data_IF_658653875280
#
_entry.id   IF_658653875280
#
_cell.length_a   1.000
_cell.length_b   1.000
_cell.length_c   1.000
_cell.angle_alpha   90.00
_cell.angle_beta   90.00
_cell.angle_gamma   90.00
#
_symmetry.space_group_name_H-M   'P 1'
#
loop_
_entity.id
_entity.type
_entity.pdbx_description
1 polymer ?
#
# COMPACT_ATOMS: atom_id res chain seq x y z
N UNK A 1 -2.69 21.87 10.26
CA UNK A 1 -3.85 21.19 9.99
C UNK A 1 -3.33 19.75 8.90
N UNK A 2 -3.10 18.14 9.35
CA UNK A 2 -2.71 17.58 8.49
C UNK A 2 -3.67 17.32 7.57
N UNK A 3 -3.47 17.24 6.07
CA UNK A 3 -4.18 16.98 4.80
C UNK A 3 -3.79 15.65 4.72
N UNK A 4 -5.18 14.55 4.86
CA UNK A 4 -5.11 13.60 4.09
C UNK A 4 -5.76 12.98 3.06
N UNK A 5 -5.44 12.32 2.25
CA UNK A 5 -5.90 12.09 0.94
C UNK A 5 -7.00 11.09 0.94
N UNK A 6 -8.11 12.23 0.48
CA UNK A 6 -9.52 11.24 0.57
C UNK A 6 -9.31 9.80 -0.14
N UNK A 7 -10.04 8.48 0.70
CA UNK A 7 -10.47 7.56 -0.36
C UNK A 7 -11.45 8.02 -1.34
N UNK A 8 -12.04 7.10 -2.23
CA UNK A 8 -12.57 6.76 -2.85
C UNK A 8 -13.52 5.90 -2.21
N UNK A 9 -15.04 6.20 -2.51
CA UNK A 9 -16.27 5.02 -2.00
C UNK A 9 -15.83 3.83 -2.50
N UNK A 10 -16.09 3.13 -1.38
CA UNK A 10 -15.69 1.57 -2.00
C UNK A 10 -17.13 0.99 -1.75
N UNK A 11 -17.48 -0.05 -2.72
CA UNK A 11 -18.74 -0.50 -2.32
C UNK A 11 -18.39 -1.76 -1.47
N UNK A 12 -19.33 -2.16 -0.64
CA UNK A 12 -19.29 -3.53 0.56
C UNK A 12 -17.96 -4.20 0.33
N UNK A 13 -18.71 -5.31 -0.83
CA UNK A 13 -17.95 -5.95 -1.72
C UNK A 13 -16.07 -5.64 -2.11
N UNK A 14 -15.95 -4.66 -2.42
CA UNK A 14 -14.78 -4.42 -2.26
C UNK A 14 -14.09 -4.32 -1.19
N UNK A 15 -14.63 -3.36 -0.12
CA UNK A 15 -14.17 -3.56 1.44
C UNK A 15 -13.98 -4.42 2.12
N UNK A 16 -14.44 -5.38 1.83
CA UNK A 16 -14.92 -6.88 2.49
C UNK A 16 -13.47 -7.66 1.69
N UNK A 17 -13.08 -7.57 -0.01
CA UNK A 17 -12.18 -8.16 -0.34
C UNK A 17 -10.74 -7.16 -0.18
N UNK A 18 -10.90 -6.41 -0.14
CA UNK A 18 -9.82 -5.53 0.32
C UNK A 18 -9.13 -5.64 1.92
N UNK A 19 -10.04 -5.91 2.90
CA UNK A 19 -9.78 -6.24 3.75
C UNK A 19 -9.34 -7.98 4.28
N UNK A 20 -10.11 -8.71 3.69
CA UNK A 20 -9.19 -9.73 3.84
C UNK A 20 -7.76 -10.15 2.70
N UNK A 21 -7.88 -9.34 1.72
CA UNK A 21 -6.39 -8.92 1.28
C UNK A 21 -5.15 -8.72 2.30
N UNK A 22 -5.71 -7.56 2.96
CA UNK A 22 -4.90 -7.11 3.73
C UNK A 22 -4.50 -7.83 5.15
N UNK A 23 -5.91 -8.44 6.03
CA UNK A 23 -5.24 -9.53 6.80
C UNK A 23 -4.33 -11.17 6.03
N UNK A 24 -4.54 -11.38 4.80
CA UNK A 24 -3.31 -12.29 4.42
C UNK A 24 -2.14 -11.83 3.77
N UNK A 25 -1.65 -11.56 3.27
CA UNK A 25 -1.19 -10.36 2.37
C UNK A 25 -0.57 -9.16 3.00
N UNK A 26 -1.20 -8.17 3.71
CA UNK A 26 -0.86 -7.31 4.18
C UNK A 26 -0.06 -7.02 5.48
N UNK A 27 0.41 -5.53 5.91
CA UNK A 27 0.76 -5.47 6.82
C UNK A 27 0.44 -4.16 7.29
N UNK A 28 -0.22 -3.88 8.74
CA UNK A 28 -0.42 -2.46 9.21
C UNK A 28 0.20 -2.51 10.13
N UNK A 29 0.88 -1.48 10.37
CA UNK A 29 2.49 -1.24 11.16
C UNK A 29 2.56 0.53 11.25
N UNK A 30 3.01 0.81 12.43
CA UNK A 30 3.71 2.48 12.64
C UNK A 30 4.87 2.18 11.94
N UNK A 31 5.07 3.13 10.94
CA UNK A 31 6.36 2.91 10.43
C UNK A 31 7.16 4.73 10.61
N UNK A 32 8.76 4.65 10.82
CA UNK A 32 9.35 6.10 10.54
C UNK A 32 10.51 6.15 9.23
N UNK A 33 10.04 6.79 8.21
CA UNK A 33 10.29 7.24 6.83
C UNK A 33 11.95 7.54 6.68
N UNK A 34 11.83 8.55 8.23
CA UNK A 34 13.44 9.46 8.47
C UNK A 34 13.68 9.24 9.40
N UNK A 35 14.53 9.62 10.29
CA UNK A 35 15.54 9.61 11.64
C UNK A 35 14.63 10.51 12.04
N UNK A 36 14.56 11.49 11.80
CA UNK A 36 13.83 12.89 12.73
C UNK A 36 12.11 12.75 12.55
N UNK A 37 11.36 11.90 11.85
CA UNK A 37 10.12 11.90 11.56
C UNK A 37 9.33 11.19 12.64
N UNK A 38 8.68 11.41 12.98
CA UNK A 38 7.14 10.67 13.89
C UNK A 38 7.15 9.60 12.78
N UNK A 39 6.63 8.60 13.72
CA UNK A 39 5.77 7.18 13.46
C UNK A 39 4.66 7.27 12.38
N UNK A 40 4.33 6.98 11.54
CA UNK A 40 2.99 7.06 10.53
C UNK A 40 2.54 5.89 10.53
N UNK A 41 1.30 5.79 10.50
CA UNK A 41 0.60 4.53 9.89
C UNK A 41 0.99 3.95 8.94
N UNK A 42 1.05 3.08 8.45
CA UNK A 42 1.52 2.28 7.17
C UNK A 42 0.81 1.11 6.55
N UNK A 43 -0.12 0.92 5.90
CA UNK A 43 -0.52 -0.21 5.61
C UNK A 43 0.29 -1.04 3.95
N UNK A 44 0.46 -1.97 3.96
CA UNK A 44 0.74 -2.62 3.17
C UNK A 44 0.95 -3.62 2.29
N UNK A 45 0.36 -4.37 1.00
CA UNK A 45 0.30 -5.56 0.85
C UNK A 45 1.13 -5.50 -0.48
N UNK A 46 1.82 -6.78 -0.23
CA UNK A 46 2.55 -6.90 -0.93
C UNK A 46 2.85 -8.19 -1.87
N UNK A 47 2.85 -8.33 -3.03
CA UNK A 47 2.21 -9.46 -4.07
C UNK A 47 3.30 -9.50 -5.02
N UNK A 48 3.28 -10.36 -5.76
CA UNK A 48 3.54 -10.84 -7.22
C UNK A 48 2.97 -11.02 -8.30
N UNK A 49 1.17 -10.88 -7.96
CA UNK A 49 0.34 -10.33 -8.54
C UNK A 49 0.12 -8.48 -9.10
N UNK A 50 1.15 -8.13 -9.83
CA UNK A 50 0.41 -6.36 -10.10
C UNK A 50 -1.00 -6.15 -10.62
N UNK A 51 -1.64 -7.10 -11.37
CA UNK A 51 -2.98 -6.90 -11.45
C UNK A 51 -3.84 -6.84 -10.04
N UNK A 52 -3.74 -7.62 -9.00
CA UNK A 52 -4.67 -7.35 -7.43
C UNK A 52 -4.16 -6.11 -7.01
N UNK A 53 -2.66 -5.28 -7.38
CA UNK A 53 -2.70 -4.57 -6.68
C UNK A 53 -2.85 -3.11 -7.41
N UNK A 54 -3.34 -3.29 -8.59
CA UNK A 54 -3.61 -2.59 -9.67
C UNK A 54 -5.04 -2.30 -9.08
N UNK A 55 -5.90 -3.35 -9.04
CA UNK A 55 -7.23 -3.31 -8.35
C UNK A 55 -7.49 -2.40 -7.21
N UNK A 56 -6.33 -2.53 -5.74
CA UNK A 56 -6.67 -1.88 -4.92
C UNK A 56 -6.08 -0.57 -5.19
N UNK A 57 -5.43 -0.24 -5.79
CA UNK A 57 -5.63 1.21 -6.13
C UNK A 57 -6.02 2.24 -6.76
N UNK A 58 -6.75 1.42 -8.10
CA UNK A 58 -7.95 1.80 -8.18
C UNK A 58 -9.36 1.97 -7.48
N UNK A 59 -9.76 0.76 -6.91
CA UNK A 59 -11.26 0.80 -5.98
C UNK A 59 -10.41 2.06 -4.89
N UNK A 60 -9.16 1.98 -4.24
CA UNK A 60 -8.78 3.38 -3.25
C UNK A 60 -8.77 4.66 -3.81
N UNK A 61 -8.57 4.80 -4.87
CA UNK A 61 -7.83 5.82 -5.24
C UNK A 61 -6.80 6.41 -4.74
N UNK A 62 -6.12 6.24 -3.25
CA UNK A 62 -5.44 6.30 -2.62
C UNK A 62 -4.14 5.17 -2.88
N UNK A 63 -2.89 5.57 -2.14
CA UNK A 63 -1.82 5.07 -2.03
C UNK A 63 -0.73 4.85 -3.43
N UNK A 64 -0.01 4.24 -3.34
CA UNK A 64 1.20 4.00 -4.55
C UNK A 64 1.85 2.60 -4.48
N UNK A 65 1.94 2.15 -5.32
CA UNK A 65 2.99 1.00 -6.02
C UNK A 65 4.26 1.04 -6.41
N UNK A 66 4.94 0.15 -5.74
CA UNK A 66 6.63 0.06 -5.80
C UNK A 66 6.67 -1.21 -6.00
N UNK A 67 8.36 -0.89 -7.02
CA UNK A 67 8.70 -2.63 -7.59
C UNK A 67 9.57 -2.64 -6.31
N UNK A 68 9.59 -4.05 -6.02
CA UNK A 68 10.80 -4.59 -4.69
C UNK A 68 11.65 -5.12 -5.60
N UNK A 69 13.33 -5.16 -5.76
CA UNK A 69 14.35 -5.23 -5.70
C UNK A 69 14.31 -6.73 -5.77
N UNK A 70 14.84 -7.80 -7.04
CA UNK A 70 15.23 -8.73 -7.28
C UNK A 70 16.23 -9.00 -6.29
N UNK A 71 16.25 -10.34 -5.64
CA UNK A 71 17.53 -10.20 -4.89
C UNK A 71 18.33 -11.44 -5.73
N UNK A 72 18.00 -12.13 -6.81
CA UNK A 72 18.26 -13.43 -7.70
C UNK A 72 17.36 -12.88 -8.77
N UNK A 73 18.10 -13.54 -9.76
CA UNK A 73 17.63 -13.41 -11.45
C UNK A 73 16.23 -14.85 -11.74
N UNK A 74 16.53 -15.55 -10.60
CA UNK A 74 15.40 -16.73 -10.65
C UNK A 74 14.11 -16.47 -10.08
N UNK A 75 14.22 -14.96 -9.12
CA UNK A 75 12.95 -14.69 -8.03
C UNK A 75 12.08 -14.03 -9.00
N UNK A 76 11.17 -14.48 -8.84
CA UNK A 76 9.82 -13.40 -9.25
C UNK A 76 9.68 -12.24 -9.39
N UNK A 77 9.22 -11.17 -10.33
CA UNK A 77 9.13 -9.71 -9.62
C UNK A 77 8.17 -9.49 -9.00
N UNK A 78 8.34 -9.29 -7.69
CA UNK A 78 7.37 -8.66 -7.00
C UNK A 78 7.28 -7.14 -6.63
N UNK A 79 5.72 -7.01 -6.21
CA UNK A 79 5.15 -5.20 -5.78
C UNK A 79 4.98 -5.02 -4.15
N UNK A 80 4.71 -3.83 -4.08
CA UNK A 80 4.44 -3.47 -2.75
C UNK A 80 3.16 -2.40 -3.14
N UNK A 81 1.99 -2.96 -2.92
CA UNK A 81 1.06 -1.53 -2.45
C UNK A 81 1.36 -0.98 -1.54
N UNK A 82 1.10 0.28 -0.60
CA UNK A 82 1.22 1.17 0.24
C UNK A 82 0.51 2.00 0.06
N UNK A 83 -0.20 2.55 1.45
CA UNK A 83 -0.56 3.82 1.84
C UNK A 83 0.21 4.26 2.68
N UNK A 84 0.64 5.54 2.74
CA UNK A 84 1.48 6.11 3.89
C UNK A 84 0.87 7.55 3.48
N UNK A 85 1.26 8.35 4.71
CA UNK A 85 0.60 9.81 4.61
C UNK A 85 2.14 10.19 3.61
N UNK A 86 1.57 10.73 3.29
CA UNK A 86 2.17 11.71 1.76
C UNK A 86 3.10 12.75 2.68
N UNK A 87 4.57 12.54 2.56
CA UNK A 87 5.51 13.82 2.67
C UNK A 87 4.74 14.56 1.42
N UNK A 88 4.76 15.81 1.88
CA UNK A 88 4.76 16.93 0.32
C UNK A 88 6.12 16.00 -0.42
N UNK A 89 5.18 15.84 -1.85
CA UNK A 89 5.97 14.58 -2.68
C UNK A 89 6.92 15.95 -3.40
N UNK A 90 8.30 15.72 -2.92
CA UNK A 90 9.51 16.47 -3.95
C UNK A 90 9.12 15.96 -5.18
#
# INVERSE_FOLDING_TARGET
MNSYKKLRPLSVKDTAYIAGLIDGEGTVTLTRKHKNENRQLCISISSTEKGLLNFVLSATGVGKITNKRRSESHHAPSFTYAVMRGGEDE
#
